data_IF_827473166835
#
_entry.id   IF_827473166835
#
_cell.length_a   1.000
_cell.length_b   1.000
_cell.length_c   1.000
_cell.angle_alpha   90.00
_cell.angle_beta   90.00
_cell.angle_gamma   90.00
#
_symmetry.space_group_name_H-M   'P 1'
#
loop_
_entity.id
_entity.type
_entity.pdbx_description
1 polymer ?
#
# COMPACT_ATOMS: atom_id res chain seq x y z
N UNK A 1 -8.68 2.19 29.50
CA UNK A 1 -8.49 2.82 30.43
C UNK A 1 -8.20 4.71 29.37
N UNK A 2 -9.01 5.25 28.73
CA UNK A 2 -8.69 6.34 28.29
C UNK A 2 -8.89 7.73 29.05
N UNK A 3 -7.91 7.99 30.07
CA UNK A 3 -8.14 9.27 30.73
C UNK A 3 -8.13 10.10 29.61
N UNK A 4 -8.61 11.37 30.05
CA UNK A 4 -8.44 12.67 29.16
C UNK A 4 -7.13 12.98 29.34
N UNK A 5 -6.85 13.29 28.07
CA UNK A 5 -5.29 13.98 27.12
C UNK A 5 -5.26 15.27 27.45
N UNK A 6 -3.97 15.56 27.97
CA UNK A 6 -4.21 16.90 28.38
C UNK A 6 -3.93 17.46 26.74
N UNK A 7 -4.62 18.78 26.79
CA UNK A 7 -4.99 19.73 25.28
C UNK A 7 -3.43 20.16 25.21
N UNK A 8 -3.04 20.41 23.60
CA UNK A 8 -1.91 20.61 22.85
C UNK A 8 -1.53 21.81 23.10
N UNK A 9 -0.67 22.25 23.67
CA UNK A 9 -0.31 24.39 23.54
C UNK A 9 -0.62 24.95 21.89
N UNK A 10 -1.48 26.15 22.02
CA UNK A 10 -2.35 26.20 20.88
C UNK A 10 -0.78 26.33 19.72
N UNK A 11 -1.08 26.25 18.61
CA UNK A 11 -0.14 25.94 17.57
C UNK A 11 0.81 25.00 17.34
N UNK A 12 1.25 24.25 18.46
CA UNK A 12 2.04 22.91 18.46
C UNK A 12 1.35 21.92 16.48
N UNK A 13 0.25 21.82 16.61
CA UNK A 13 -0.44 20.98 15.65
C UNK A 13 -0.26 21.59 14.38
N UNK A 14 0.08 23.34 14.25
CA UNK A 14 0.29 23.84 12.63
C UNK A 14 1.67 23.52 12.48
N UNK A 15 2.52 23.22 13.24
CA UNK A 15 3.79 22.76 13.23
C UNK A 15 4.26 21.70 12.15
N UNK A 16 5.08 21.99 11.10
CA UNK A 16 5.28 21.14 10.31
C UNK A 16 6.17 20.18 10.90
N UNK A 17 7.19 20.29 12.27
CA UNK A 17 7.62 19.47 12.98
C UNK A 17 7.03 17.68 12.94
N UNK A 18 7.59 16.67 12.99
CA UNK A 18 6.85 15.56 13.06
C UNK A 18 6.56 15.20 14.37
N UNK A 19 7.24 16.03 15.73
CA UNK A 19 7.01 15.24 17.06
C UNK A 19 6.27 16.62 17.73
N UNK A 20 4.88 16.62 18.74
CA UNK A 20 4.27 17.29 18.85
C UNK A 20 4.65 17.82 19.92
N UNK A 21 5.79 17.30 20.89
CA UNK A 21 6.00 17.74 22.06
C UNK A 21 5.90 16.82 23.37
N UNK A 22 6.43 16.59 24.65
CA UNK A 22 6.24 15.94 25.75
C UNK A 22 5.31 16.15 26.29
N UNK A 23 4.72 17.77 26.18
CA UNK A 23 3.30 18.15 27.00
C UNK A 23 2.18 18.08 26.54
N UNK A 24 1.97 17.03 24.64
CA UNK A 24 0.98 17.23 23.78
C UNK A 24 0.74 15.56 24.08
N UNK A 25 -0.48 15.30 23.68
CA UNK A 25 -1.32 13.86 23.52
C UNK A 25 -0.88 12.74 24.32
N UNK A 26 0.26 13.16 25.53
CA UNK A 26 1.30 12.39 26.34
C UNK A 26 2.28 11.92 25.58
N UNK A 27 2.97 12.83 25.21
CA UNK A 27 4.63 12.85 24.36
C UNK A 27 4.96 12.03 23.65
N UNK A 28 4.20 11.45 22.66
CA UNK A 28 4.17 10.13 21.74
C UNK A 28 2.87 10.29 20.89
N UNK A 29 3.13 11.66 19.66
CA UNK A 29 1.81 11.58 18.59
C UNK A 29 2.89 12.67 17.84
N UNK A 30 2.10 12.65 16.20
CA UNK A 30 2.51 13.63 15.49
C UNK A 30 1.66 14.43 15.60
N UNK A 31 2.33 16.09 15.00
CA UNK A 31 1.67 17.04 14.47
C UNK A 31 0.46 17.09 13.24
N UNK A 32 -0.35 17.21 13.75
CA UNK A 32 -1.64 17.01 12.78
C UNK A 32 -1.04 17.62 11.14
N UNK A 33 -0.74 18.44 11.22
CA UNK A 33 -0.61 19.41 9.68
C UNK A 33 0.65 18.30 9.49
N UNK A 34 1.75 17.94 10.16
CA UNK A 34 2.73 16.51 9.68
C UNK A 34 1.97 15.03 8.93
N UNK A 35 1.26 15.20 9.67
CA UNK A 35 0.30 13.64 9.13
C UNK A 35 -0.38 13.94 7.90
N UNK A 36 -0.90 15.15 7.95
CA UNK A 36 -1.81 15.37 6.67
C UNK A 36 -1.06 15.92 5.32
N UNK A 37 -0.07 16.71 5.77
CA UNK A 37 0.87 17.18 4.79
C UNK A 37 2.15 16.18 4.40
N UNK A 38 2.69 15.14 5.06
CA UNK A 38 3.72 14.37 5.27
C UNK A 38 2.85 12.82 4.58
N UNK A 39 2.08 12.58 5.56
CA UNK A 39 1.38 11.54 5.30
C UNK A 39 0.15 11.08 4.49
N UNK A 40 -0.83 11.77 4.22
CA UNK A 40 -1.83 11.65 3.46
C UNK A 40 -1.75 12.27 2.11
N UNK A 41 -1.18 13.83 2.16
CA UNK A 41 -1.24 14.46 0.86
C UNK A 41 -0.35 13.55 -0.58
N UNK A 42 0.67 13.29 0.11
CA UNK A 42 1.75 12.73 -0.99
C UNK A 42 1.07 11.76 -2.03
N UNK A 43 0.73 10.57 -0.48
CA UNK A 43 -0.17 9.36 -1.07
C UNK A 43 -1.20 9.42 -1.99
N UNK A 44 -1.89 10.30 -1.52
CA UNK A 44 -3.61 10.63 -2.52
C UNK A 44 -2.96 11.53 -3.69
N UNK A 45 -2.19 12.27 -4.00
CA UNK A 45 -1.28 12.93 -5.28
C UNK A 45 -0.79 11.92 -6.22
N UNK A 46 -0.14 11.12 -5.27
CA UNK A 46 0.63 9.73 -6.57
C UNK A 46 -0.23 8.86 -6.99
N UNK A 47 -1.46 8.75 -6.00
CA UNK A 47 -2.64 7.79 -6.82
C UNK A 47 -2.67 8.77 -8.04
N UNK A 48 -3.18 10.08 -7.37
CA UNK A 48 -3.74 10.81 -8.64
C UNK A 48 -3.02 11.06 -10.01
N UNK A 49 -1.46 11.01 -9.67
CA UNK A 49 -1.07 11.25 -10.89
C UNK A 49 -1.21 10.14 -12.12
N UNK A 50 -0.67 8.62 -11.20
CA UNK A 50 -0.72 7.23 -11.70
C UNK A 50 -2.38 7.16 -12.73
N UNK A 51 -3.12 7.35 -11.67
CA UNK A 51 -4.76 7.20 -12.38
C UNK A 51 -4.52 7.22 -13.80
N UNK A 52 -4.61 8.60 -14.37
CA UNK A 52 -4.70 8.62 -15.90
C UNK A 52 -4.38 7.66 -16.56
N UNK A 53 -2.83 7.39 -16.66
CA UNK A 53 -1.98 6.19 -16.83
C UNK A 53 -2.99 4.90 -16.92
N UNK A 54 -2.91 4.46 -15.41
CA UNK A 54 -2.96 3.24 -15.00
C UNK A 54 -4.74 3.40 -16.31
N UNK A 55 -5.80 4.43 -16.34
CA UNK A 55 -7.15 4.45 -16.72
C UNK A 55 -7.14 4.43 -18.32
N UNK A 56 -6.09 4.83 -18.79
CA UNK A 56 -6.13 4.75 -20.10
C UNK A 56 -5.44 3.54 -20.71
N UNK A 57 -4.67 3.04 -19.96
CA UNK A 57 -4.13 1.40 -20.46
C UNK A 57 -5.18 0.80 -20.53
N UNK A 58 -5.80 0.76 -19.30
CA UNK A 58 -7.13 -0.26 -19.10
C UNK A 58 -8.28 -0.03 -20.03
N UNK A 59 -8.30 1.40 -20.13
CA UNK A 59 -9.95 1.48 -20.97
C UNK A 59 -9.63 0.38 -22.28
N UNK A 60 -8.38 0.68 -23.63
CA UNK A 60 -8.12 -0.31 -24.15
C UNK A 60 -7.83 -1.58 -24.26
N UNK A 61 -8.12 -2.17 -23.25
CA UNK A 61 -7.69 -3.36 -23.10
C UNK A 61 -9.47 -3.96 -23.20
N UNK A 62 -9.58 -5.46 -23.75
CA UNK A 62 -10.73 -5.81 -23.93
C UNK A 62 -11.35 -6.46 -22.76
N UNK A 63 -12.51 -6.78 -22.09
CA UNK A 63 -13.23 -7.29 -20.74
C UNK A 63 -12.69 -9.35 -21.16
N UNK A 64 -12.09 -9.44 -20.14
CA UNK A 64 -11.80 -10.71 -19.82
C UNK A 64 -12.60 -10.82 -18.16
N UNK A 65 -13.80 -10.78 -18.07
CA UNK A 65 -13.93 -11.39 -16.64
C UNK A 65 -15.83 -11.27 -17.10
N UNK A 66 -16.23 -12.68 -16.76
CA UNK A 66 -17.63 -12.74 -16.28
C UNK A 66 -18.46 -12.32 -15.69
N UNK A 67 -19.92 -11.58 -15.46
CA UNK A 67 -20.60 -11.13 -14.49
C UNK A 67 -20.48 -12.01 -13.41
N UNK A 68 -20.48 -11.53 -12.04
CA UNK A 68 -20.09 -11.48 -10.90
C UNK A 68 -20.53 -11.06 -9.71
N UNK A 69 -20.78 -11.60 -8.73
CA UNK A 69 -21.26 -10.83 -7.06
C UNK A 69 -20.24 -10.15 -6.72
N UNK A 70 -18.62 -10.36 -6.61
CA UNK A 70 -17.39 -9.81 -6.35
C UNK A 70 -17.33 -8.18 -7.36
N UNK A 71 -18.11 -8.21 -8.23
CA UNK A 71 -18.69 -6.86 -8.94
C UNK A 71 -19.07 -5.97 -7.90
N UNK A 72 -20.43 -6.19 -7.55
CA UNK A 72 -21.51 -5.66 -6.87
C UNK A 72 -21.03 -4.88 -5.74
N UNK A 73 -20.40 -6.13 -4.44
CA UNK A 73 -19.86 -6.13 -3.72
C UNK A 73 -18.88 -5.08 -3.42
N UNK A 74 -18.26 -5.05 -4.58
CA UNK A 74 -16.68 -3.75 -4.54
C UNK A 74 -17.53 -2.13 -5.53
N UNK A 75 -18.23 -2.58 -6.09
CA UNK A 75 -19.16 -0.94 -6.52
C UNK A 75 -19.75 -0.90 -5.29
N UNK A 76 -20.73 -1.58 -4.09
CA UNK A 76 -21.03 -1.08 -3.21
C UNK A 76 -20.07 -0.48 -2.24
N UNK A 77 -19.16 -1.12 -1.96
CA UNK A 77 -18.07 -0.60 -1.06
C UNK A 77 -17.52 0.47 -1.45
N UNK A 78 -16.87 1.00 -2.84
CA UNK A 78 -16.69 2.25 -3.48
C UNK A 78 -17.37 3.34 -3.33
N UNK A 79 -19.07 2.84 -3.30
CA UNK A 79 -19.39 4.14 -3.53
C UNK A 79 -19.54 4.72 -1.90
N UNK A 80 -19.69 3.64 -1.05
CA UNK A 80 -19.55 3.42 0.67
C UNK A 80 -18.62 4.34 1.45
N UNK A 81 -17.72 4.27 0.18
CA UNK A 81 -16.24 4.98 0.53
C UNK A 81 -15.92 6.51 -0.19
N UNK A 82 -16.81 6.48 -1.16
CA UNK A 82 -16.86 8.32 -1.54
C UNK A 82 -18.07 9.00 -1.07
N UNK A 83 -18.99 8.70 -0.18
CA UNK A 83 -20.16 8.77 0.47
C UNK A 83 -19.41 9.37 2.16
N UNK A 84 -18.80 7.95 2.83
CA UNK A 84 -18.37 8.57 3.67
C UNK A 84 -16.71 9.61 3.61
N UNK A 85 -16.02 9.60 2.76
CA UNK A 85 -15.38 10.93 2.23
C UNK A 85 -15.73 11.88 2.33
N UNK A 86 -17.18 11.95 1.58
CA UNK A 86 -17.90 13.53 1.34
C UNK A 86 -18.54 13.81 2.56
N UNK A 87 -18.65 13.02 3.58
CA UNK A 87 -19.47 12.87 4.43
C UNK A 87 -18.10 13.91 5.67
N UNK A 88 -17.10 13.35 5.38
CA UNK A 88 -15.74 14.13 5.95
C UNK A 88 -15.36 15.03 5.65
N UNK A 89 -15.43 15.55 4.34
CA UNK A 89 -15.45 16.96 3.84
C UNK A 89 -16.59 18.16 4.40
N UNK A 90 -17.26 17.98 4.12
CA UNK A 90 -19.19 18.30 4.76
C UNK A 90 -18.71 18.76 6.27
N UNK A 91 -18.30 17.92 6.86
CA UNK A 91 -18.05 17.96 8.34
C UNK A 91 -16.77 18.83 8.67
N UNK A 92 -15.95 18.57 7.55
CA UNK A 92 -14.45 19.89 7.93
C UNK A 92 -15.05 20.89 7.62
N UNK A 93 -15.37 21.25 6.44
CA UNK A 93 -16.09 22.50 5.68
C UNK A 93 -16.72 23.36 6.83
N UNK A 94 -17.82 22.18 7.69
CA UNK A 94 -18.87 23.29 8.25
C UNK A 94 -18.39 23.43 10.10
N UNK A 95 -17.44 22.31 10.50
CA UNK A 95 -16.81 22.74 11.82
C UNK A 95 -16.78 23.79 11.77
N UNK A 96 -16.90 24.63 12.71
CA UNK A 96 -15.93 26.00 13.16
C UNK A 96 -14.69 25.79 13.85
N UNK A 97 -13.57 26.56 13.62
CA UNK A 97 -12.83 26.46 14.97
C UNK A 97 -12.27 26.25 15.90
N UNK A 98 -13.50 27.08 16.09
CA UNK A 98 -13.45 26.67 17.91
C UNK A 98 -14.03 25.59 18.92
N UNK A 99 -14.50 24.08 17.75
CA UNK A 99 -15.07 23.19 18.61
C UNK A 99 -14.04 22.17 17.92
N UNK A 100 -13.24 22.21 17.23
CA UNK A 100 -11.88 21.00 16.71
C UNK A 100 -10.58 21.92 16.02
N UNK A 101 -9.46 21.80 16.69
CA UNK A 101 -8.32 22.30 16.01
C UNK A 101 -8.36 21.58 14.49
N UNK A 102 -7.78 22.46 13.46
CA UNK A 102 -8.13 21.80 12.49
C UNK A 102 -6.89 22.48 11.71
N UNK A 103 -5.69 22.24 11.38
CA UNK A 103 -4.67 22.95 10.57
C UNK A 103 -5.32 23.02 8.66
N UNK A 104 -4.18 23.58 8.49
CA UNK A 104 -4.43 24.53 7.00
C UNK A 104 -4.30 23.64 5.84
N UNK A 105 -3.84 22.42 6.29
CA UNK A 105 -4.05 21.19 5.22
C UNK A 105 -5.35 20.33 5.70
N UNK A 106 -6.34 20.30 6.30
CA UNK A 106 -7.05 19.66 6.59
C UNK A 106 -7.99 19.23 5.12
N UNK A 107 -8.74 20.44 5.02
CA UNK A 107 -9.44 20.38 3.91
C UNK A 107 -8.65 20.27 2.77
N UNK A 108 -8.03 20.68 1.77
CA UNK A 108 -7.13 20.01 0.66
C UNK A 108 -7.07 18.76 0.98
N UNK A 109 -6.48 18.28 2.14
CA UNK A 109 -6.51 16.55 2.69
C UNK A 109 -7.67 16.12 2.12
N UNK A 110 -8.63 16.87 2.66
CA UNK A 110 -10.08 15.89 2.60
C UNK A 110 -10.47 16.08 0.70
N UNK A 111 -10.20 16.99 0.40
CA UNK A 111 -10.44 16.91 -0.94
C UNK A 111 -10.02 15.84 -1.82
N UNK A 112 -8.46 15.90 -1.67
CA UNK A 112 -7.70 14.93 -2.11
C UNK A 112 -8.36 13.40 -1.92
N UNK A 113 -8.59 13.15 -0.86
CA UNK A 113 -8.87 11.65 0.08
C UNK A 113 -10.44 11.34 -1.19
N UNK A 114 -11.63 12.59 -0.94
CA UNK A 114 -12.35 12.60 -1.71
C UNK A 114 -12.47 11.94 -3.55
N UNK A 115 -11.36 12.83 -4.06
CA UNK A 115 -10.34 12.73 -5.40
C UNK A 115 -10.04 11.47 -5.41
N UNK A 116 -9.33 11.08 -4.38
CA UNK A 116 -8.39 9.68 -4.61
C UNK A 116 -9.67 8.15 -4.25
N UNK A 117 -10.35 8.29 -3.45
CA UNK A 117 -12.12 7.63 -3.36
C UNK A 117 -12.72 7.45 -4.68
N UNK A 118 -12.93 8.38 -5.23
CA UNK A 118 -13.40 7.98 -6.65
C UNK A 118 -12.56 7.65 -7.72
N UNK A 119 -11.23 8.15 -7.71
CA UNK A 119 -10.17 7.14 -8.48
C UNK A 119 -10.05 5.54 -8.03
N UNK A 120 -10.00 5.52 -7.10
CA UNK A 120 -10.18 3.86 -6.26
C UNK A 120 -11.36 2.68 -6.92
N UNK A 121 -12.71 3.73 -6.96
CA UNK A 121 -13.78 3.34 -7.44
C UNK A 121 -13.55 3.11 -8.61
N UNK A 122 -13.35 4.11 -9.52
CA UNK A 122 -13.29 4.20 -11.16
C UNK A 122 -11.85 2.89 -11.80
N UNK A 123 -11.28 2.77 -10.88
CA UNK A 123 -9.57 1.93 -11.22
C UNK A 123 -10.12 0.37 -10.61
N UNK A 124 -11.07 0.20 -9.78
CA UNK A 124 -11.41 -1.02 -9.41
C UNK A 124 -12.19 -1.74 -10.20
N UNK A 125 -13.24 -1.11 -10.30
CA UNK A 125 -13.89 -1.01 -11.95
C UNK A 125 -13.43 -1.64 -12.83
N UNK A 126 -12.46 -1.16 -13.78
CA UNK A 126 -12.02 -1.06 -15.09
C UNK A 126 -10.55 -2.21 -14.43
N UNK A 127 -10.10 -2.37 -13.40
CA UNK A 127 -9.88 -3.53 -13.35
C UNK A 127 -9.97 -4.69 -13.36
N UNK A 128 -12.09 -4.91 -12.47
CA UNK A 128 -12.77 -5.76 -12.51
C UNK A 128 -12.76 -6.55 -13.54
N UNK A 129 -13.04 -5.78 -14.89
CA UNK A 129 -13.72 -6.45 -15.87
C UNK A 129 -12.75 -6.78 -17.33
N UNK A 130 -11.72 -5.96 -16.80
CA UNK A 130 -10.50 -5.72 -17.74
C UNK A 130 -9.34 -6.70 -17.87
N UNK A 131 -9.04 -6.63 -16.40
CA UNK A 131 -7.78 -7.21 -15.74
C UNK A 131 -7.75 -8.22 -15.23
N UNK A 132 -7.32 -9.71 -15.91
CA UNK A 132 -7.14 -11.00 -15.01
C UNK A 132 -6.12 -10.84 -13.88
N UNK A 133 -5.50 -9.84 -13.71
CA UNK A 133 -4.52 -9.73 -12.79
C UNK A 133 -5.34 -8.49 -11.62
N UNK A 134 -5.32 -8.67 -10.51
CA UNK A 134 -5.56 -8.19 -9.28
C UNK A 134 -4.69 -7.11 -9.01
N UNK A 135 -5.14 -6.02 -9.01
CA UNK A 135 -4.14 -4.56 -8.87
C UNK A 135 -3.45 -4.36 -7.96
N UNK A 136 -2.11 -4.09 -8.67
CA UNK A 136 -0.58 -4.04 -7.35
C UNK A 136 -1.00 -2.36 -7.11
N UNK A 137 -1.54 -1.46 -7.99
CA UNK A 137 -1.32 0.07 -7.96
C UNK A 137 -1.91 0.06 -6.75
N UNK A 138 -3.61 -0.50 -6.40
CA UNK A 138 -4.76 -0.33 -6.05
C UNK A 138 -4.59 -0.81 -4.83
N UNK A 139 -4.17 -2.09 -4.52
CA UNK A 139 -3.51 -2.95 -3.01
C UNK A 139 -2.60 -1.96 -2.76
N UNK A 140 -1.10 -1.90 -2.85
CA UNK A 140 -0.32 -1.20 -2.24
C UNK A 140 -0.99 0.60 -1.42
N UNK A 141 -2.04 0.89 -2.67
CA UNK A 141 -2.13 2.55 -2.01
C UNK A 141 -3.13 2.19 -0.87
N UNK A 142 -4.01 1.43 -0.95
CA UNK A 142 -4.75 0.97 -0.10
C UNK A 142 -4.54 0.80 1.69
N UNK A 143 -3.30 -0.35 0.92
CA UNK A 143 -2.25 -0.64 2.30
C UNK A 143 -1.36 -0.08 2.88
N UNK A 144 -0.72 1.52 2.50
CA UNK A 144 -0.27 2.80 2.49
C UNK A 144 -0.72 3.55 3.59
N UNK A 145 -1.98 3.65 2.39
CA UNK A 145 -3.45 4.39 3.29
C UNK A 145 -3.63 4.35 4.72
N UNK A 146 -4.18 3.03 4.54
CA UNK A 146 -4.54 2.31 6.26
C UNK A 146 -3.36 2.52 7.00
N UNK A 147 -2.32 1.79 6.64
CA UNK A 147 -1.15 1.98 7.26
C UNK A 147 -0.62 3.94 7.97
N UNK A 148 -0.66 4.63 6.96
CA UNK A 148 -0.77 5.89 7.07
C UNK A 148 -1.63 6.68 8.33
N UNK A 149 -2.45 5.83 7.65
CA UNK A 149 -4.22 7.03 8.39
C UNK A 149 -4.26 6.58 9.77
N UNK A 150 -3.82 5.26 10.30
CA UNK A 150 -3.90 4.35 11.28
C UNK A 150 -3.42 5.83 12.59
N UNK A 151 -2.38 6.35 12.14
CA UNK A 151 -1.80 7.21 13.25
C UNK A 151 -2.78 8.52 13.38
N UNK A 152 -3.38 9.03 11.95
CA UNK A 152 -4.38 10.05 12.11
C UNK A 152 -5.42 9.66 13.08
N UNK A 153 -6.15 8.26 12.79
CA UNK A 153 -7.35 7.89 13.40
C UNK A 153 -7.07 8.08 15.04
N UNK A 154 -5.80 7.59 15.59
CA UNK A 154 -5.69 7.60 16.93
C UNK A 154 -5.45 8.83 17.35
N UNK A 155 -4.79 10.13 16.85
CA UNK A 155 -4.53 11.40 17.17
C UNK A 155 -6.31 12.24 16.86
N UNK A 156 -6.66 11.86 16.12
CA UNK A 156 -8.29 12.41 16.03
C UNK A 156 -9.21 12.61 17.02
N UNK A 157 -9.33 10.96 17.74
CA UNK A 157 -9.82 10.32 18.73
C UNK A 157 -9.10 11.02 20.27
N UNK A 158 -7.84 11.93 20.05
CA UNK A 158 -7.70 12.29 21.32
C UNK A 158 -7.55 13.87 21.28
N UNK A 159 -7.94 14.40 19.89
CA UNK A 159 -8.30 15.96 19.90
C UNK A 159 -9.85 16.70 20.56
N UNK A 160 -10.71 15.97 21.04
CA UNK A 160 -12.10 16.83 21.75
C UNK A 160 -12.84 15.54 22.03
N UNK A 161 -14.23 16.53 22.14
CA UNK A 161 -15.17 15.34 22.70
C UNK A 161 -16.51 15.51 21.62
N UNK A 162 -16.21 16.04 20.27
CA UNK A 162 -16.67 15.64 19.29
C UNK A 162 -16.27 14.20 18.91
N UNK A 163 -17.11 13.09 18.73
CA UNK A 163 -16.88 11.54 18.44
C UNK A 163 -17.31 11.39 17.40
N UNK A 164 -18.23 12.20 16.59
CA UNK A 164 -18.37 12.19 14.91
C UNK A 164 -17.68 12.21 13.87
N UNK A 165 -16.86 13.08 13.86
CA UNK A 165 -15.92 13.01 13.29
C UNK A 165 -14.51 11.66 13.30
N UNK A 166 -14.18 11.33 14.09
CA UNK A 166 -13.21 10.41 14.20
C UNK A 166 -13.91 9.27 14.17
N UNK A 167 -15.33 8.66 14.69
CA UNK A 167 -16.04 7.67 14.00
C UNK A 167 -16.43 7.44 12.57
N UNK A 168 -16.92 8.20 11.69
CA UNK A 168 -16.98 8.47 10.69
C UNK A 168 -15.59 8.46 9.82
N UNK A 169 -14.44 8.86 10.47
CA UNK A 169 -12.87 8.74 10.00
C UNK A 169 -12.12 7.19 10.03
N UNK A 170 -12.49 6.24 11.27
CA UNK A 170 -12.36 5.20 11.62
C UNK A 170 -13.26 4.39 10.64
N UNK A 171 -14.84 4.59 10.16
CA UNK A 171 -15.48 3.58 9.24
C UNK A 171 -14.85 3.82 8.17
N UNK A 172 -14.38 5.16 7.87
CA UNK A 172 -13.41 5.11 6.30
C UNK A 172 -12.28 4.18 6.48
N UNK A 173 -11.40 4.22 7.47
CA UNK A 173 -10.54 3.42 7.65
C UNK A 173 -10.86 1.71 7.55
N UNK A 174 -11.73 1.33 7.82
CA UNK A 174 -12.18 -0.19 8.47
C UNK A 174 -12.87 -0.05 6.95
N UNK A 175 -13.55 0.20 6.39
CA UNK A 175 -13.99 0.12 5.02
C UNK A 175 -12.63 0.05 3.82
N UNK A 176 -11.77 0.70 3.39
CA UNK A 176 -10.25 0.76 2.73
C UNK A 176 -9.84 -0.69 3.39
N UNK A 177 -9.99 -1.03 4.63
CA UNK A 177 -9.26 -2.57 4.86
C UNK A 177 -10.21 -3.50 4.31
N UNK A 178 -11.65 -3.43 4.48
CA UNK A 178 -12.43 -3.95 3.54
C UNK A 178 -11.97 -4.28 2.34
N UNK A 179 -11.94 -3.28 1.39
CA UNK A 179 -11.14 -3.07 0.29
C UNK A 179 -10.19 -3.66 -0.05
N UNK A 180 -8.65 -3.66 0.81
CA UNK A 180 -7.64 -4.52 0.39
C UNK A 180 -7.96 -5.66 0.71
N UNK A 181 -9.06 -6.46 1.21
CA UNK A 181 -9.70 -7.93 1.13
C UNK A 181 -10.02 -8.56 0.05
N UNK A 182 -11.00 -7.47 -0.36
CA UNK A 182 -12.13 -7.63 -1.24
C UNK A 182 -11.38 -7.59 -3.24
N UNK A 183 -10.46 -6.76 -2.86
CA UNK A 183 -9.07 -6.76 -4.41
C UNK A 183 -8.25 -7.96 -3.94
N UNK A 184 -7.77 -8.39 -2.76
CA UNK A 184 -7.07 -9.26 -2.39
C UNK A 184 -7.63 -11.00 -3.14
N UNK A 185 -8.82 -11.19 -3.25
CA UNK A 185 -9.64 -12.21 -3.25
C UNK A 185 -9.52 -12.54 -4.72
N UNK A 186 -9.22 -14.06 -4.91
CA UNK A 186 -8.08 -14.41 -6.45
C UNK A 186 -10.01 -14.71 -7.10
N UNK A 187 -9.85 -13.76 -8.67
CA UNK A 187 -10.86 -14.28 -9.30
C UNK A 187 -11.25 -15.33 -10.64
N UNK A 188 -10.32 -16.35 -10.27
CA UNK A 188 -9.68 -17.71 -10.85
C UNK A 188 -11.42 -18.12 -10.74
N UNK A 189 -12.33 -18.01 -10.09
CA UNK A 189 -13.26 -19.18 -10.66
C UNK A 189 -14.54 -18.66 -11.54
N UNK A 190 -13.95 -16.99 -11.73
CA UNK A 190 -14.87 -15.98 -12.95
C UNK A 190 -14.18 -15.82 -14.29
N UNK A 191 -12.89 -16.16 -14.18
CA UNK A 191 -12.44 -15.96 -15.26
C UNK A 191 -12.87 -16.84 -16.53
N UNK A 192 -12.92 -15.95 -17.94
CA UNK A 192 -13.10 -16.55 -19.19
C UNK A 192 -12.70 -17.74 -19.51
N UNK A 193 -13.16 -19.31 -19.79
CA UNK A 193 -12.49 -20.77 -20.13
C UNK A 193 -11.42 -20.09 -20.85
N UNK A 194 -10.94 -19.19 -21.93
CA UNK A 194 -10.01 -19.18 -22.51
C UNK A 194 -8.30 -18.68 -21.73
N UNK A 195 -8.65 -17.97 -20.58
CA UNK A 195 -8.16 -17.92 -19.96
C UNK A 195 -8.02 -18.26 -17.95
N UNK A 196 -8.40 -19.77 -18.66
CA UNK A 196 -8.29 -20.99 -17.02
C UNK A 196 -6.52 -21.15 -17.14
N UNK A 197 -6.31 -21.45 -18.10
CA UNK A 197 -4.86 -22.04 -18.03
C UNK A 197 -3.84 -21.62 -18.20
N UNK A 198 -3.80 -20.23 -17.49
CA UNK A 198 -2.85 -19.75 -16.76
C UNK A 198 -2.03 -19.86 -15.44
N UNK A 199 -1.15 -19.96 -15.26
CA UNK A 199 -0.89 -20.26 -13.84
C UNK A 199 -0.93 -19.75 -12.48
N UNK A 200 -1.11 -20.27 -12.12
CA UNK A 200 -1.82 -19.71 -10.88
C UNK A 200 -0.58 -18.55 -9.98
N UNK A 201 0.28 -18.40 -10.03
CA UNK A 201 1.36 -17.04 -9.84
C UNK A 201 0.51 -15.86 -10.62
N UNK A 202 0.11 -16.21 -11.89
CA UNK A 202 -0.18 -15.43 -12.93
C UNK A 202 -1.59 -15.03 -12.79
N UNK A 203 -2.62 -15.16 -12.00
CA UNK A 203 -3.75 -15.47 -11.49
C UNK A 203 -3.81 -14.77 -9.79
N UNK A 204 -2.41 -15.07 -9.07
CA UNK A 204 -3.32 -14.75 -7.84
C UNK A 204 -2.96 -13.37 -7.30
N UNK A 205 -3.59 -13.45 -6.18
CA UNK A 205 -3.67 -11.50 -5.29
C UNK A 205 -2.14 -10.96 -5.42
N UNK A 206 -1.87 -9.59 -5.00
CA UNK A 206 -0.80 -8.82 -4.79
C UNK A 206 -0.12 -9.67 -3.87
N UNK A 207 -1.00 -9.33 -2.44
CA UNK A 207 -0.72 -10.11 -1.44
C UNK A 207 -0.80 -11.65 -1.37
N UNK A 208 -1.04 -12.46 -2.07
CA UNK A 208 -0.93 -13.88 -2.14
C UNK A 208 0.28 -14.10 -2.99
N UNK A 209 0.94 -13.44 -4.00
CA UNK A 209 2.06 -13.49 -4.78
C UNK A 209 2.99 -12.72 -4.02
N UNK A 210 2.94 -12.07 -3.13
CA UNK A 210 3.79 -11.27 -1.93
C UNK A 210 4.68 -12.35 -1.45
N UNK A 211 3.75 -12.87 -0.77
CA UNK A 211 3.82 -14.26 0.41
C UNK A 211 3.97 -15.33 -0.42
N UNK A 212 3.99 -15.88 -1.05
CA UNK A 212 4.18 -17.13 -2.24
C UNK A 212 3.26 -18.26 -1.67
N UNK A 213 2.02 -17.35 -1.13
CA UNK A 213 0.87 -18.33 -0.77
C UNK A 213 0.42 -19.34 -1.53
N UNK A 214 0.64 -18.91 -2.48
CA UNK A 214 0.19 -20.06 -4.16
C UNK A 214 0.92 -21.11 -4.06
N UNK A 215 1.82 -21.11 -3.52
CA UNK A 215 3.03 -22.34 -3.56
C UNK A 215 2.32 -22.98 -2.63
N UNK A 216 1.57 -22.78 -1.38
CA UNK A 216 1.37 -23.85 -0.14
C UNK A 216 0.52 -25.24 -1.25
N UNK A 217 -0.24 -24.68 -2.71
CA UNK A 217 -0.75 -26.02 -2.44
C UNK A 217 0.06 -26.89 -3.61
N UNK A 218 1.06 -26.46 -3.94
CA UNK A 218 1.87 -27.24 -4.68
C UNK A 218 2.63 -28.26 -3.22
N UNK A 219 3.36 -27.40 -1.92
CA UNK A 219 3.87 -28.14 -1.25
C UNK A 219 2.69 -29.16 -0.32
N UNK A 220 1.66 -28.58 -0.23
CA UNK A 220 0.75 -29.68 0.07
C UNK A 220 0.76 -30.79 -0.44
N UNK A 221 0.59 -30.77 -1.69
CA UNK A 221 0.30 -31.65 -3.10
C UNK A 221 1.85 -32.84 -2.74
N UNK A 222 3.04 -31.88 -2.88
CA UNK A 222 4.16 -32.90 -2.59
C UNK A 222 4.41 -33.20 -1.36
N UNK A 223 4.01 -32.88 0.10
CA UNK A 223 3.39 -33.61 0.88
C UNK A 223 2.88 -35.00 0.79
N UNK A 224 1.46 -34.53 0.03
CA UNK A 224 1.21 -36.25 -0.12
C UNK A 224 1.26 -36.90 -1.04
N UNK A 225 2.00 -36.41 -2.32
CA UNK A 225 2.09 -37.44 -3.23
C UNK A 225 3.27 -37.07 -3.64
N UNK A 226 4.20 -38.16 -4.97
CA UNK A 226 5.56 -37.83 -5.57
C UNK A 226 5.22 -36.60 -6.54
N UNK A 227 5.64 -35.92 -6.54
CA UNK A 227 5.71 -34.67 -7.57
C UNK A 227 6.37 -34.99 -8.92
N UNK A 228 5.34 -34.88 -9.98
CA UNK A 228 5.37 -35.61 -11.35
C UNK A 228 5.82 -33.57 -12.02
N UNK A 229 6.27 -34.09 -13.34
CA UNK A 229 6.38 -32.70 -14.04
C UNK A 229 5.28 -31.87 -14.52
N UNK A 230 4.14 -32.61 -14.34
CA UNK A 230 2.45 -32.63 -15.18
C UNK A 230 2.25 -31.49 -13.79
N UNK A 231 2.42 -31.80 -12.14
CA UNK A 231 2.10 -31.49 -11.34
C UNK A 231 2.60 -30.04 -11.14
N UNK A 232 3.53 -29.36 -12.11
CA UNK A 232 4.41 -28.22 -11.35
C UNK A 232 3.30 -27.24 -12.03
N UNK A 233 3.45 -26.20 -12.26
CA UNK A 233 2.86 -24.89 -13.01
C UNK A 233 3.48 -24.63 -14.15
N UNK A 234 2.61 -24.15 -15.36
CA UNK A 234 3.16 -23.80 -16.51
C UNK A 234 4.04 -22.22 -15.95
N UNK A 235 5.44 -22.38 -16.69
CA UNK A 235 6.46 -20.75 -16.67
C UNK A 235 5.54 -20.03 -17.11
N UNK A 236 5.89 -18.64 -16.46
CA UNK A 236 5.50 -17.37 -17.00
C UNK A 236 5.64 -17.24 -18.24
N UNK A 237 4.81 -16.56 -19.68
CA UNK A 237 5.37 -16.51 -20.31
C UNK A 237 6.76 -15.47 -20.63
N UNK A 238 6.39 -14.31 -19.71
CA UNK A 238 7.38 -13.41 -19.36
C UNK A 238 9.05 -13.97 -19.14
N UNK A 239 8.89 -15.07 -18.81
CA UNK A 239 10.40 -15.87 -18.42
C UNK A 239 11.11 -17.51 -19.11
N UNK A 240 10.19 -17.27 -20.33
CA UNK A 240 10.54 -17.52 -21.66
C UNK A 240 11.19 -17.47 -22.43
N UNK A 241 12.09 -18.93 -22.74
CA UNK A 241 13.37 -18.53 -23.49
C UNK A 241 13.23 -17.43 -24.42
N UNK A 242 12.52 -18.16 -25.38
CA UNK A 242 12.35 -17.12 -27.28
C UNK A 242 11.79 -16.20 -27.18
N UNK A 243 11.00 -15.63 -26.25
CA UNK A 243 10.58 -14.57 -25.91
C UNK A 243 12.04 -13.10 -25.72
N UNK A 244 12.56 -13.68 -24.64
CA UNK A 244 13.62 -13.22 -24.14
C UNK A 244 15.18 -13.03 -25.31
N UNK A 245 15.27 -14.10 -25.70
CA UNK A 245 16.23 -14.22 -26.68
C UNK A 245 15.61 -13.65 -27.81
N UNK A 246 14.69 -13.64 -28.57
CA UNK A 246 14.11 -12.41 -29.52
C UNK A 246 14.69 -11.22 -29.10
N UNK A 247 14.15 -10.35 -28.20
CA UNK A 247 14.59 -8.91 -27.55
C UNK A 247 15.57 -8.52 -27.51
N UNK A 248 16.66 -9.71 -27.23
CA UNK A 248 18.16 -9.14 -27.19
C UNK A 248 18.63 -9.13 -28.78
N UNK A 249 18.36 -10.47 -29.03
CA UNK A 249 18.61 -10.25 -30.44
C UNK A 249 18.43 -9.20 -31.67
N UNK A 250 16.94 -8.76 -31.17
CA UNK A 250 16.83 -7.61 -31.77
C UNK A 250 17.03 -6.45 -31.64
N UNK A 251 17.81 -5.96 -30.40
CA UNK A 251 18.65 -5.36 -29.80
C UNK A 251 19.87 -5.33 -30.09
N UNK A 252 20.67 -6.72 -30.53
CA UNK A 252 21.91 -7.41 -30.93
C UNK A 252 21.88 -6.55 -32.81
N UNK A 253 21.32 -7.08 -33.38
CA UNK A 253 20.93 -6.02 -34.67
C UNK A 253 20.99 -5.10 -35.09
N UNK A 254 20.76 -4.08 -33.59
CA UNK A 254 20.21 -2.65 -33.79
C UNK A 254 21.53 -1.89 -33.49
N UNK A 255 23.06 -3.00 -32.84
CA UNK A 255 24.10 -2.34 -32.91
C UNK A 255 24.87 -2.31 -34.02
N UNK A 256 25.67 -0.89 -34.06
CA UNK A 256 26.52 -0.74 -35.00
C UNK A 256 27.96 -1.14 -34.88
N UNK A 257 28.43 -0.97 -34.32
CA UNK A 257 30.01 -1.72 -33.74
C UNK A 257 29.54 -2.87 -33.20
N UNK A 258 29.67 -4.23 -33.44
CA UNK A 258 29.79 -5.10 -33.16
C UNK A 258 31.07 -5.43 -32.27
N UNK A 259 31.99 -5.26 -32.94
CA UNK A 259 33.39 -5.03 -32.53
C UNK A 259 34.00 -4.44 -31.20
N UNK A 260 33.22 -3.73 -30.38
CA UNK A 260 33.58 -2.98 -29.66
C UNK A 260 33.66 -3.71 -28.52
N UNK A 261 34.70 -3.46 -27.76
CA UNK A 261 34.81 -4.12 -26.49
C UNK A 261 33.83 -3.80 -24.92
N UNK A 262 32.78 -5.08 -25.18
CA UNK A 262 31.81 -4.62 -24.07
C UNK A 262 30.62 -4.42 -24.69
N UNK A 263 30.36 -4.64 -26.10
CA UNK A 263 29.15 -4.68 -26.93
C UNK A 263 28.06 -4.91 -26.58
N UNK A 264 28.58 -6.50 -26.57
CA UNK A 264 26.97 -7.38 -25.88
C UNK A 264 26.67 -7.30 -24.45
N UNK A 265 27.53 -6.68 -23.29
CA UNK A 265 26.99 -6.75 -22.02
C UNK A 265 26.59 -5.18 -22.24
N UNK A 266 27.04 -4.32 -23.14
CA UNK A 266 26.27 -2.91 -22.75
C UNK A 266 24.49 -2.97 -23.33
N UNK A 267 24.62 -3.89 -24.59
CA UNK A 267 22.95 -4.40 -25.23
C UNK A 267 22.54 -5.41 -24.20
N UNK A 268 23.15 -6.26 -23.20
CA UNK A 268 22.37 -6.98 -22.29
C UNK A 268 21.49 -6.38 -21.49
N UNK A 269 22.40 -5.44 -21.01
CA UNK A 269 22.50 -3.81 -19.91
C UNK A 269 21.10 -3.18 -20.51
N UNK A 270 21.28 -3.09 -21.52
CA UNK A 270 20.22 -1.96 -21.79
C UNK A 270 19.04 -2.75 -21.83
N UNK A 271 18.61 -3.89 -22.44
CA UNK A 271 17.51 -4.60 -22.84
C UNK A 271 16.93 -4.86 -21.36
N UNK A 272 17.55 -5.55 -20.17
CA UNK A 272 17.27 -6.12 -19.43
C UNK A 272 17.19 -4.75 -18.09
N UNK A 273 17.93 -3.94 -18.13
CA UNK A 273 18.29 -2.91 -16.80
C UNK A 273 16.72 -2.21 -16.57
N UNK A 274 15.79 -2.52 -16.77
CA UNK A 274 14.17 -2.10 -16.50
C UNK A 274 13.57 -3.22 -15.60
N UNK A 275 13.94 -4.58 -15.59
CA UNK A 275 13.39 -5.60 -15.23
C UNK A 275 14.41 -5.15 -13.98
N UNK A 276 15.58 -5.43 -13.68
CA UNK A 276 16.68 -5.24 -12.94
C UNK A 276 16.64 -4.32 -11.64
N UNK A 277 15.98 -3.09 -12.26
CA UNK A 277 16.22 -2.03 -11.34
C UNK A 277 14.91 -1.70 -10.80
N UNK A 278 13.47 -2.53 -10.66
CA UNK A 278 12.55 -3.14 -10.16
C UNK A 278 13.06 -3.43 -8.66
N UNK A 279 14.15 -4.16 -8.96
CA UNK A 279 14.74 -5.14 -7.81
C UNK A 279 15.37 -3.55 -6.27
N UNK A 280 15.90 -2.57 -7.27
CA UNK A 280 16.64 -1.74 -6.55
C UNK A 280 15.57 -1.05 -5.03
N UNK A 281 14.47 -0.93 -5.88
CA UNK A 281 13.09 -0.25 -4.80
C UNK A 281 12.85 -1.23 -3.70
N UNK A 282 13.05 -2.44 -3.20
CA UNK A 282 12.63 -3.37 -2.34
C UNK A 282 13.73 -2.90 -1.57
N UNK A 283 15.06 -3.15 -2.10
CA UNK A 283 16.33 -2.96 -1.76
C UNK A 283 16.74 -1.72 -0.89
N UNK A 284 16.46 -0.56 -1.25
CA UNK A 284 16.40 0.67 -0.46
C UNK A 284 15.55 0.34 0.74
N UNK A 285 14.38 0.13 0.52
CA UNK A 285 13.65 -0.40 1.62
C UNK A 285 14.23 -1.03 2.59
N UNK A 286 14.72 -2.19 2.50
CA UNK A 286 15.62 -2.90 3.12
C UNK A 286 16.69 -2.78 4.49
N UNK A 287 17.08 -1.69 3.45
CA UNK A 287 18.61 -0.90 4.01
C UNK A 287 17.68 -0.06 5.12
N UNK A 288 16.72 0.99 4.83
CA UNK A 288 15.80 1.38 5.66
C UNK A 288 16.00 1.15 7.01
N UNK A 289 14.79 -0.39 6.91
CA UNK A 289 14.68 -0.72 7.99
C UNK A 289 15.37 -1.44 8.95
N UNK A 290 16.63 -2.37 8.08
CA UNK A 290 17.89 -2.07 8.91
C UNK A 290 18.70 -1.57 9.79
N UNK A 291 18.63 -0.15 9.24
CA UNK A 291 19.22 1.15 9.84
C UNK A 291 18.26 1.35 11.27
N UNK A 292 16.64 0.63 10.89
CA UNK A 292 16.04 1.51 12.10
C UNK A 292 16.65 0.47 13.30
N UNK A 293 16.83 -0.68 12.92
CA UNK A 293 16.98 -1.57 13.79
C UNK A 293 18.27 -0.86 15.11
N UNK A 294 19.26 -0.49 14.82
CA UNK A 294 20.06 -0.21 16.00
C UNK A 294 19.07 1.14 16.94
N UNK A 295 18.05 1.92 15.75
CA UNK A 295 17.61 2.93 16.50
C UNK A 295 16.65 2.66 17.40
N UNK A 296 15.76 1.40 17.09
CA UNK A 296 14.83 0.92 17.97
C UNK A 296 15.43 0.49 18.89
N UNK A 297 16.51 -0.14 19.34
CA UNK A 297 17.05 -1.10 20.31
C UNK A 297 17.98 0.01 21.07
N UNK A 298 18.21 1.55 20.70
CA UNK A 298 18.51 2.26 21.43
C UNK A 298 17.46 2.77 22.93
N UNK A 299 16.46 3.16 21.58
CA UNK A 299 14.92 3.43 21.96
C UNK A 299 14.30 2.68 23.21
N UNK A 300 14.76 1.07 22.69
CA UNK A 300 14.15 0.30 23.64
C UNK A 300 14.96 0.23 25.10
N UNK A 301 15.99 0.73 24.86
CA UNK A 301 17.07 0.92 25.92
C UNK A 301 17.01 2.05 26.57
N UNK A 302 16.61 2.40 26.49
CA UNK A 302 16.31 4.40 26.93
C UNK A 302 14.64 4.39 27.27
N UNK A 303 13.46 3.78 27.06
CA UNK A 303 12.80 3.50 27.71
C UNK A 303 12.34 2.33 28.73
N UNK A 304 13.58 1.47 28.79
CA UNK A 304 13.99 1.02 30.31
C UNK A 304 14.26 1.35 31.25
N UNK A 305 14.87 2.44 31.13
CA UNK A 305 15.55 3.49 32.04
C UNK A 305 14.82 4.17 32.86
N UNK A 306 13.53 4.29 32.23
CA UNK A 306 12.43 5.15 32.68
C UNK A 306 11.67 4.75 33.28
N UNK A 307 11.13 5.84 34.94
CA UNK A 307 10.10 5.20 35.19
C UNK A 307 8.87 4.55 34.76
N UNK A 308 7.95 3.91 35.41
CA UNK A 308 6.81 3.35 34.79
C UNK A 308 5.73 4.34 35.06
N UNK A 309 5.41 5.16 34.16
CA UNK A 309 4.91 6.35 34.27
C UNK A 309 3.50 6.43 32.74
N UNK A 310 2.85 7.07 32.51
CA UNK A 310 2.04 7.32 31.36
C UNK A 310 2.31 7.36 30.11
N UNK A 311 3.43 8.34 30.11
CA UNK A 311 4.86 8.17 28.99
C UNK A 311 5.06 7.01 28.31
N UNK A 312 5.89 6.38 29.78
CA UNK A 312 6.48 5.34 29.62
C UNK A 312 5.29 4.30 28.45
N UNK A 313 4.31 4.43 29.22
CA UNK A 313 3.46 3.39 28.23
C UNK A 313 2.87 3.43 26.32
N UNK A 314 2.83 5.06 26.69
CA UNK A 314 2.62 5.38 25.09
C UNK A 314 3.86 5.48 24.18
N UNK A 315 5.04 5.55 24.39
CA UNK A 315 6.27 5.52 23.92
C UNK A 315 6.32 4.10 24.09
N UNK A 316 5.88 3.37 24.51
CA UNK A 316 6.26 1.23 24.59
C UNK A 316 5.11 1.16 23.47
N UNK A 317 3.84 1.43 23.83
CA UNK A 317 2.90 0.98 22.70
C UNK A 317 3.45 1.63 21.23
N UNK A 318 4.08 2.88 21.04
CA UNK A 318 4.66 3.30 19.78
C UNK A 318 6.01 2.42 19.30
N UNK A 319 6.98 2.10 20.11
CA UNK A 319 7.77 0.77 20.11
C UNK A 319 7.40 -0.10 19.28
N UNK A 320 6.40 -1.14 20.18
CA UNK A 320 5.86 -1.97 19.75
C UNK A 320 5.45 -2.33 18.23
N UNK A 321 4.69 -1.05 17.98
CA UNK A 321 4.10 -0.65 16.44
C UNK A 321 5.47 -0.79 15.62
N UNK A 322 6.50 0.08 16.08
CA UNK A 322 7.52 0.56 15.20
C UNK A 322 8.47 -0.79 15.03
N UNK A 323 8.08 -1.99 15.98
CA UNK A 323 9.16 -2.97 16.02
C UNK A 323 8.51 -3.88 14.95
N UNK A 324 7.11 -3.97 14.85
CA UNK A 324 6.11 -5.08 14.06
C UNK A 324 6.69 -4.41 12.54
N UNK A 325 6.43 -2.72 12.51
CA UNK A 325 6.33 -2.39 10.95
C UNK A 325 7.92 -2.61 10.68
N UNK A 326 9.24 -2.47 11.48
CA UNK A 326 10.50 -2.76 10.98
C UNK A 326 10.43 -4.04 10.42
N UNK A 327 10.31 -5.25 10.79
CA UNK A 327 10.42 -6.35 11.07
C UNK A 327 9.65 -7.31 9.53
N UNK A 328 8.26 -6.53 9.71
CA UNK A 328 7.11 -7.44 8.87
C UNK A 328 7.54 -6.48 7.34
N UNK A 329 8.40 -4.86 7.84
CA UNK A 329 8.85 -4.72 6.58
C UNK A 329 10.01 -5.13 5.46
N UNK A 330 11.39 -5.61 6.49
CA UNK A 330 11.97 -6.47 5.97
C UNK A 330 11.63 -7.54 5.91
N UNK A 331 10.65 -8.40 6.62
CA UNK A 331 10.19 -9.55 5.73
C UNK A 331 9.38 -8.96 3.94
N UNK A 332 8.82 -8.51 3.93
CA UNK A 332 8.11 -7.82 2.86
C UNK A 332 8.91 -7.34 1.46
N UNK A 333 9.92 -6.74 2.37
CA UNK A 333 11.03 -6.31 1.20
C UNK A 333 11.96 -7.18 0.37
N UNK A 334 12.78 -8.24 1.38
CA UNK A 334 13.56 -9.17 1.21
C UNK A 334 12.38 -10.16 0.08
N UNK A 335 10.98 -10.41 0.37
CA UNK A 335 10.26 -11.04 -0.88
C UNK A 335 10.29 -10.47 -1.75
N UNK A 336 10.49 -9.17 -1.97
CA UNK A 336 10.33 -8.18 -3.45
C UNK A 336 11.16 -8.47 -4.23
N UNK A 337 11.98 -8.67 -3.73
CA UNK A 337 13.78 -9.06 -4.78
C UNK A 337 13.34 -10.26 -5.78
N UNK A 338 12.45 -11.70 -5.48
CA UNK A 338 12.28 -12.19 -6.74
C UNK A 338 11.37 -12.01 -7.71
N UNK A 339 10.74 -10.65 -8.07
CA UNK A 339 9.79 -10.49 -8.61
C UNK A 339 10.42 -8.88 -9.37
#
# INVERSE_FOLDING_TARGET
MWGPQPACPAGVDDSLGPWAGDECRGGFDFTLLFEEAVLAVPLHCLLLLVLPACALRLAGADVKVVASTQRALKACASVCLVALNLALLVLWATTSSAAITHPRATIPAAVLGLLASLGVGLLSWLEHDRSVRPSFVLSTYLFLSVLLDTARARTLWMLGPNQTIPAIFTCTLALRAVMILLESTEKRRILVPQHKGYSKEVTSGTFNRSVFFWLTSLFINGYRNILKLEDLYPLDPKLASEPLYKKLADAWDQVPDKTRPGALFSTWLRVFAGPMSAAVVPKLFQISFNYAQPLLIQQAIELAGLPQTREYRNRGFGLIGAYVLVYTGIAVSLFGREF
#
